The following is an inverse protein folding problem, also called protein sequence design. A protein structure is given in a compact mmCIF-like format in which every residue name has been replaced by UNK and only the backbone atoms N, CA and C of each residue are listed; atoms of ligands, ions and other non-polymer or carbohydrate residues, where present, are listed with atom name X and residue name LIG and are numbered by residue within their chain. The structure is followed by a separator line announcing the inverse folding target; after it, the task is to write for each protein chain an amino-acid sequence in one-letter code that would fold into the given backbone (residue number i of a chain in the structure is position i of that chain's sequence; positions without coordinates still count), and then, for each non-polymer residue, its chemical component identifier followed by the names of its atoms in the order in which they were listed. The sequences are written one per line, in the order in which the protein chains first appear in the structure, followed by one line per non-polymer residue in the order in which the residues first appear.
data_IF_155542083575
#
_entry.id   IF_155542083575
#
_cell.length_a   1.000
_cell.length_b   1.000
_cell.length_c   1.000
_cell.angle_alpha   90.00
_cell.angle_beta   90.00
_cell.angle_gamma   90.00
#
_symmetry.space_group_name_H-M   'P 1'
#
loop_
_entity.id
_entity.type
_entity.pdbx_description
1 polymer ?
#
# COMPACT_ATOMS: atom_id res chain seq x y z
N UNK A 1 -43.11 32.16 28.49
CA UNK A 1 -42.39 30.49 28.94
C UNK A 1 -41.67 30.27 28.06
N UNK A 2 -40.08 30.84 28.33
CA UNK A 2 -38.82 30.91 27.34
C UNK A 2 -38.26 29.22 27.46
N UNK A 3 -38.28 28.07 26.54
CA UNK A 3 -37.74 27.05 26.84
C UNK A 3 -35.97 27.00 26.48
N UNK A 4 -35.38 27.26 27.67
CA UNK A 4 -33.76 27.18 27.62
C UNK A 4 -33.30 25.97 27.05
N UNK A 5 -33.03 25.50 25.96
CA UNK A 5 -32.41 24.47 25.62
C UNK A 5 -30.50 24.71 25.69
N UNK A 6 -30.67 24.05 26.96
CA UNK A 6 -29.30 23.28 27.49
C UNK A 6 -28.56 22.93 26.39
N UNK A 7 -27.70 23.13 25.61
CA UNK A 7 -26.81 22.22 24.92
C UNK A 7 -25.70 21.87 25.90
N UNK A 8 -25.86 20.73 25.84
CA UNK A 8 -24.85 19.78 26.73
C UNK A 8 -23.52 19.28 25.43
N UNK A 9 -22.93 20.74 25.28
CA UNK A 9 -21.68 20.19 25.22
C UNK A 9 -20.43 19.42 26.05
N UNK A 10 -20.68 18.19 25.58
CA UNK A 10 -19.86 17.12 25.97
C UNK A 10 -18.38 17.62 25.59
N UNK A 11 -18.04 18.17 26.66
CA UNK A 11 -16.20 18.22 26.96
C UNK A 11 -15.73 16.93 26.54
N UNK A 12 -15.34 16.92 25.35
CA UNK A 12 -14.40 15.64 24.99
C UNK A 12 -13.22 15.67 25.94
N UNK A 13 -12.95 14.62 26.46
CA UNK A 13 -11.65 14.75 27.13
C UNK A 13 -10.43 14.72 26.21
N UNK A 14 -9.91 15.71 26.23
CA UNK A 14 -8.49 15.98 25.52
C UNK A 14 -7.61 14.82 25.39
N UNK A 15 -7.20 14.17 25.12
CA UNK A 15 -5.78 12.89 25.13
C UNK A 15 -4.55 13.64 24.76
N UNK A 16 -3.48 12.93 25.48
CA UNK A 16 -2.41 13.38 25.44
C UNK A 16 -1.64 12.80 24.56
N UNK A 17 -0.72 13.79 24.23
CA UNK A 17 0.28 14.09 23.01
C UNK A 17 0.65 12.51 22.57
N UNK A 18 1.51 11.80 23.72
CA UNK A 18 1.91 10.69 23.47
C UNK A 18 0.69 9.85 23.46
N UNK A 19 -0.42 9.91 23.52
CA UNK A 19 -1.92 8.73 23.62
C UNK A 19 -2.13 8.91 22.39
N UNK A 20 -2.32 9.84 21.88
CA UNK A 20 -2.58 10.20 20.39
C UNK A 20 -1.71 9.65 19.30
N UNK A 21 -0.30 9.81 19.54
CA UNK A 21 0.56 9.39 18.55
C UNK A 21 1.07 7.78 18.58
N UNK A 22 0.52 6.87 19.94
CA UNK A 22 0.91 5.98 20.34
C UNK A 22 -0.75 5.21 19.60
N UNK A 23 -2.02 5.52 19.66
CA UNK A 23 -3.01 5.61 18.69
C UNK A 23 -2.97 5.03 17.16
N UNK A 24 -2.14 6.35 16.81
CA UNK A 24 -1.96 6.97 15.69
C UNK A 24 -1.16 5.36 15.04
N UNK A 25 -0.38 5.13 15.80
CA UNK A 25 1.16 4.21 15.41
C UNK A 25 0.59 2.65 15.30
N UNK A 26 -0.11 2.40 16.41
CA UNK A 26 -1.06 1.26 16.59
C UNK A 26 -1.84 0.72 15.20
N UNK A 27 -2.32 1.88 15.25
CA UNK A 27 -4.00 1.84 13.73
C UNK A 27 -2.73 1.84 12.47
N UNK A 28 -1.60 2.29 12.31
CA UNK A 28 -1.14 2.08 11.02
C UNK A 28 -0.67 1.14 11.18
N UNK A 29 0.10 0.48 12.08
CA UNK A 29 0.68 -1.04 12.23
C UNK A 29 -0.17 -1.99 12.07
N UNK A 30 -1.50 -2.33 12.64
CA UNK A 30 -2.63 -2.76 12.52
C UNK A 30 -3.10 -3.00 10.59
N UNK A 31 -3.40 -1.88 10.68
CA UNK A 31 -3.48 -2.12 8.76
C UNK A 31 -2.45 -2.16 8.29
N UNK A 32 -1.49 -2.29 8.24
CA UNK A 32 -0.10 -2.81 7.78
C UNK A 32 -0.31 -4.45 7.58
N UNK A 33 -0.43 -4.76 8.95
CA UNK A 33 -0.64 -6.40 8.99
C UNK A 33 -1.89 -6.93 7.98
N UNK A 34 -2.59 -6.40 8.42
CA UNK A 34 -4.39 -6.54 7.79
C UNK A 34 -3.91 -6.86 6.00
N UNK A 35 -3.32 -5.89 5.45
CA UNK A 35 -2.92 -5.57 4.08
C UNK A 35 -1.75 -6.42 3.81
N UNK A 36 -0.79 -6.61 4.49
CA UNK A 36 0.18 -8.35 4.00
C UNK A 36 -0.36 -9.02 4.13
N UNK A 37 -1.48 -9.56 5.05
CA UNK A 37 -2.30 -11.01 5.45
C UNK A 37 -3.00 -11.05 4.23
N UNK A 38 -4.34 -9.96 3.98
CA UNK A 38 -4.87 -10.02 3.03
C UNK A 38 -4.15 -10.15 1.87
N UNK A 39 -3.16 -9.75 0.96
CA UNK A 39 -2.71 -9.78 -0.29
C UNK A 39 -1.73 -10.93 -0.13
N UNK A 40 -1.45 -11.59 0.93
CA UNK A 40 -0.69 -13.04 0.62
C UNK A 40 -1.74 -13.88 0.83
N UNK A 41 -2.60 -14.13 1.64
CA UNK A 41 -3.87 -14.99 1.55
C UNK A 41 -4.86 -14.97 0.34
N UNK A 42 -5.04 -13.59 -0.65
CA UNK A 42 -5.88 -13.62 -1.89
C UNK A 42 -4.60 -14.19 -2.48
N UNK A 43 -3.79 -14.28 -2.64
CA UNK A 43 -2.44 -14.49 -3.70
C UNK A 43 -2.54 -16.10 -3.76
N UNK A 44 -2.20 -16.65 -2.51
CA UNK A 44 -1.96 -18.01 -2.45
C UNK A 44 -3.91 -18.97 -2.54
N UNK A 45 -4.67 -18.34 -2.07
CA UNK A 45 -5.99 -18.76 -2.69
C UNK A 45 -6.11 -18.86 -3.93
N UNK A 46 -5.37 -17.87 -5.20
CA UNK A 46 -6.38 -17.67 -6.49
C UNK A 46 -5.21 -18.33 -7.27
N UNK A 47 -4.53 -18.65 -6.73
CA UNK A 47 -3.21 -19.52 -7.40
C UNK A 47 -3.63 -21.04 -6.99
N UNK A 48 -3.96 -21.55 -5.86
CA UNK A 48 -4.85 -22.54 -5.32
C UNK A 48 -5.85 -22.83 -6.65
N UNK A 49 -6.85 -22.17 -6.68
CA UNK A 49 -7.83 -22.41 -7.54
C UNK A 49 -8.07 -22.04 -8.81
N UNK A 50 -6.81 -21.73 -9.38
CA UNK A 50 -6.10 -22.06 -10.92
C UNK A 50 -5.99 -23.23 -11.32
N UNK A 51 -4.93 -23.55 -10.23
CA UNK A 51 -4.71 -24.98 -10.35
C UNK A 51 -5.59 -25.69 -10.37
N UNK A 52 -6.81 -25.76 -8.94
CA UNK A 52 -7.30 -26.42 -9.32
C UNK A 52 -8.18 -26.80 -10.41
N UNK A 53 -9.01 -25.39 -10.50
CA UNK A 53 -9.95 -25.09 -11.93
C UNK A 53 -9.09 -26.18 -13.13
N UNK A 54 -7.68 -26.28 -13.20
CA UNK A 54 -7.22 -26.29 -14.47
C UNK A 54 -7.10 -27.86 -14.55
N UNK A 55 -7.13 -28.50 -13.33
CA UNK A 55 -7.14 -30.04 -12.79
C UNK A 55 -8.46 -30.33 -13.09
N UNK A 56 -9.11 -29.98 -12.25
CA UNK A 56 -10.60 -30.43 -12.45
C UNK A 56 -10.90 -30.57 -14.41
N UNK A 57 -10.45 -29.44 -15.39
CA UNK A 57 -11.03 -29.50 -16.46
C UNK A 57 -9.82 -30.61 -16.99
N UNK A 58 -8.86 -30.83 -17.54
CA UNK A 58 -8.05 -31.82 -17.49
C UNK A 58 -8.91 -33.19 -17.20
N UNK A 59 -9.22 -33.61 -16.19
CA UNK A 59 -9.81 -34.39 -15.51
C UNK A 59 -11.15 -34.81 -16.25
N UNK A 60 -12.23 -33.99 -16.53
CA UNK A 60 -13.52 -33.68 -17.42
C UNK A 60 -12.85 -34.27 -18.75
N UNK A 61 -11.85 -33.45 -19.54
CA UNK A 61 -12.09 -33.94 -20.22
C UNK A 61 -11.34 -35.23 -20.93
N UNK A 62 -10.37 -35.68 -19.87
CA UNK A 62 -9.68 -37.06 -20.04
C UNK A 62 -11.49 -37.91 -19.96
N UNK A 63 -12.08 -37.83 -19.30
CA UNK A 63 -13.09 -38.52 -19.15
C UNK A 63 -13.72 -38.44 -20.16
N UNK A 64 -14.35 -37.53 -21.17
CA UNK A 64 -14.80 -37.02 -22.20
C UNK A 64 -14.11 -38.04 -22.90
N UNK A 65 -12.46 -38.18 -23.41
CA UNK A 65 -11.47 -38.88 -23.98
C UNK A 65 -12.06 -40.53 -24.05
N UNK A 66 -11.99 -40.58 -22.23
CA UNK A 66 -12.14 -42.07 -22.34
C UNK A 66 -13.45 -42.54 -22.75
N UNK A 67 -14.81 -42.03 -22.55
CA UNK A 67 -15.69 -42.62 -23.24
C UNK A 67 -15.63 -42.52 -23.81
N UNK A 68 -15.59 -41.52 -25.00
CA UNK A 68 -15.53 -41.92 -26.56
C UNK A 68 -14.53 -42.83 -27.16
N UNK A 69 -13.17 -42.86 -26.61
CA UNK A 69 -12.59 -44.37 -26.84
C UNK A 69 -13.11 -45.53 -26.41
N UNK A 70 -14.53 -45.71 -25.29
CA UNK A 70 -14.75 -46.87 -24.94
C UNK A 70 -15.42 -47.51 -25.61
N UNK A 71 -16.63 -46.21 -26.35
CA UNK A 71 -17.59 -46.08 -27.18
C UNK A 71 -17.31 -46.88 -28.74
N UNK A 72 -16.52 -46.32 -28.94
CA UNK A 72 -15.50 -46.56 -30.04
C UNK A 72 -15.29 -47.97 -30.42
N UNK A 73 -14.11 -47.76 -29.36
CA UNK A 73 -13.57 -49.69 -28.91
C UNK A 73 -14.70 -50.77 -28.85
N UNK A 74 -15.92 -50.59 -28.03
CA UNK A 74 -17.04 -51.45 -27.91
C UNK A 74 -17.32 -51.09 -29.43
N UNK A 75 -17.70 -50.20 -30.36
CA UNK A 75 -18.78 -50.41 -31.33
C UNK A 75 -17.90 -51.29 -32.57
N UNK A 76 -16.53 -50.96 -32.15
CA UNK A 76 -15.95 -51.48 -33.37
C UNK A 76 -15.63 -53.28 -33.24
N UNK A 77 -15.54 -53.53 -31.93
CA UNK A 77 -15.47 -54.74 -31.35
C UNK A 77 -16.88 -55.71 -31.53
N UNK A 78 -18.23 -54.92 -31.37
CA UNK A 78 -19.65 -56.10 -31.36
C UNK A 78 -19.41 -56.02 -32.75
N UNK A 79 -18.86 -55.03 -33.43
CA UNK A 79 -19.53 -55.35 -35.23
C UNK A 79 -18.48 -56.42 -35.87
N UNK A 80 -17.60 -56.24 -35.37
CA UNK A 80 -16.51 -57.28 -35.97
C UNK A 80 -16.98 -58.74 -35.01
N UNK A 81 -17.28 -58.70 -33.88
CA UNK A 81 -17.47 -59.82 -33.00
C UNK A 81 -19.04 -60.17 -33.63
N UNK A 82 -20.05 -59.94 -34.36
CA UNK A 82 -20.88 -60.46 -34.13
C UNK A 82 -20.59 -61.79 -35.32
N UNK A 83 -21.68 -62.59 -34.01
CA UNK A 83 -21.82 -64.14 -34.21
C UNK A 83 -22.94 -64.09 -35.00
N UNK A 84 -23.99 -63.06 -35.69
CA UNK A 84 -25.01 -63.46 -36.70
C UNK A 84 -24.43 -63.39 -37.82
N UNK A 85 -23.29 -63.92 -38.58
CA UNK A 85 -22.79 -63.03 -39.67
C UNK A 85 -23.45 -63.26 -41.00
N UNK A 86 -24.75 -63.50 -41.03
CA UNK A 86 -25.75 -63.89 -41.85
C UNK A 86 -26.89 -62.98 -41.54
N UNK A 87 -27.28 -62.50 -40.45
CA UNK A 87 -28.39 -61.79 -40.51
C UNK A 87 -28.19 -60.44 -39.58
N UNK A 88 -26.75 -59.98 -39.83
CA UNK A 88 -25.84 -58.95 -38.95
C UNK A 88 -25.85 -57.56 -41.03
N UNK A 89 -26.52 -56.67 -40.87
CA UNK A 89 -26.40 -55.80 -41.78
C UNK A 89 -25.09 -55.34 -42.15
N UNK A 90 -23.96 -55.11 -41.29
CA UNK A 90 -22.43 -55.19 -41.57
C UNK A 90 -22.01 -55.96 -42.62
N UNK A 91 -22.21 -57.61 -42.03
CA UNK A 91 -21.34 -58.54 -42.26
C UNK A 91 -22.20 -58.55 -43.74
N UNK A 92 -23.53 -58.68 -43.79
CA UNK A 92 -24.08 -58.56 -45.10
C UNK A 92 -23.89 -57.71 -46.24
N UNK A 93 -23.10 -56.21 -46.17
CA UNK A 93 -22.51 -55.57 -46.93
C UNK A 93 -21.24 -55.92 -47.42
N UNK A 94 -20.53 -56.24 -45.94
CA UNK A 94 -19.28 -56.84 -46.28
C UNK A 94 -19.19 -58.16 -47.29
N UNK A 95 -19.91 -59.22 -46.96
CA UNK A 95 -20.04 -60.25 -48.61
C UNK A 95 -20.67 -59.76 -49.53
N UNK A 96 -21.52 -58.62 -49.46
CA UNK A 96 -22.17 -57.74 -51.31
C UNK A 96 -20.68 -57.52 -51.66
N UNK A 97 -19.81 -57.16 -50.72
CA UNK A 97 -18.94 -56.27 -51.63
C UNK A 97 -17.39 -57.19 -52.35
N UNK A 98 -17.19 -58.35 -51.26
CA UNK A 98 -16.69 -59.04 -51.63
C UNK A 98 -17.08 -60.40 -52.99
N UNK A 99 -18.00 -60.10 -53.55
CA UNK A 99 -18.54 -60.78 -54.30
C UNK A 99 -18.64 -60.02 -55.75
N UNK A 100 -18.07 -58.50 -55.60
CA UNK A 100 -17.85 -57.65 -57.04
C UNK A 100 -18.90 -56.92 -57.54
N UNK A 101 -20.20 -57.20 -57.73
CA UNK A 101 -21.10 -56.92 -58.49
C UNK A 101 -21.73 -55.81 -57.68
N UNK A 102 -21.89 -55.29 -56.61
CA UNK A 102 -22.43 -54.32 -56.08
C UNK A 102 -21.62 -53.99 -54.77
N UNK A 103 -20.48 -53.75 -55.23
CA UNK A 103 -19.29 -53.09 -54.12
C UNK A 103 -19.61 -51.74 -53.20
N UNK A 104 -20.04 -51.12 -54.38
CA UNK A 104 -20.06 -49.60 -54.60
C UNK A 104 -21.24 -49.41 -53.74
N UNK A 105 -22.66 -50.13 -53.79
CA UNK A 105 -23.79 -49.86 -53.27
C UNK A 105 -23.59 -50.35 -51.89
N UNK A 106 -22.81 -51.72 -51.44
CA UNK A 106 -22.27 -52.04 -50.29
C UNK A 106 -21.64 -51.01 -49.40
N UNK A 107 -20.76 -50.18 -49.93
CA UNK A 107 -20.04 -49.33 -49.09
C UNK A 107 -21.06 -48.01 -48.86
N UNK A 108 -21.81 -47.53 -50.05
CA UNK A 108 -22.76 -46.69 -49.44
C UNK A 108 -23.23 -46.79 -48.37
N UNK A 109 -23.97 -48.36 -48.07
CA UNK A 109 -24.84 -48.42 -46.90
C UNK A 109 -24.37 -48.51 -45.71
N UNK A 110 -22.74 -49.11 -45.89
CA UNK A 110 -22.22 -48.55 -44.81
C UNK A 110 -21.62 -47.54 -44.16
N UNK A 111 -21.52 -46.77 -45.22
CA UNK A 111 -21.07 -45.34 -44.99
C UNK A 111 -22.77 -44.62 -44.78
N UNK A 112 -23.59 -45.17 -44.83
CA UNK A 112 -24.85 -44.34 -44.01
C UNK A 112 -25.27 -45.03 -42.85
N UNK A 113 -24.99 -46.22 -42.66
CA UNK A 113 -24.96 -46.75 -41.36
C UNK A 113 -24.10 -46.02 -40.11
N UNK A 114 -22.49 -45.69 -40.73
CA UNK A 114 -21.52 -45.23 -40.32
C UNK A 114 -21.76 -43.72 -40.24
N UNK A 115 -22.49 -42.85 -40.81
CA UNK A 115 -23.21 -41.55 -40.94
C UNK A 115 -23.37 -40.79 -40.30
N UNK A 116 -24.25 -41.87 -38.99
CA UNK A 116 -24.88 -41.34 -37.66
C UNK A 116 -23.34 -41.47 -36.52
N UNK A 117 -23.01 -42.27 -37.00
CA UNK A 117 -21.78 -42.88 -35.66
C UNK A 117 -20.20 -41.16 -35.85
N UNK A 118 -20.62 -40.53 -36.80
CA UNK A 118 -19.96 -39.53 -36.77
C UNK A 118 -20.67 -38.19 -35.96
N UNK A 119 -21.74 -38.42 -35.69
CA UNK A 119 -22.74 -37.27 -34.61
C UNK A 119 -22.33 -37.51 -33.40
N UNK A 120 -22.45 -38.87 -33.01
CA UNK A 120 -22.17 -39.33 -31.86
C UNK A 120 -20.22 -39.32 -31.29
N UNK A 121 -19.75 -39.58 -31.91
CA UNK A 121 -18.03 -39.70 -31.75
C UNK A 121 -17.24 -38.13 -31.91
N UNK A 122 -17.72 -37.24 -33.11
CA UNK A 122 -16.92 -36.69 -33.68
C UNK A 122 -16.76 -36.44 -34.76
N UNK A 123 -16.66 -35.51 -36.05
CA UNK A 123 -16.26 -35.39 -37.40
C UNK A 123 -14.44 -36.04 -37.56
N UNK A 124 -13.83 -35.59 -36.30
CA UNK A 124 -12.57 -36.02 -36.05
C UNK A 124 -11.89 -37.22 -36.16
N UNK A 125 -13.05 -38.59 -35.87
CA UNK A 125 -12.58 -39.60 -35.43
C UNK A 125 -13.13 -40.48 -37.04
N UNK A 126 -12.05 -40.71 -37.60
CA UNK A 126 -12.52 -41.57 -39.17
C UNK A 126 -12.46 -42.68 -38.87
N UNK A 127 -13.19 -43.56 -39.35
CA UNK A 127 -13.95 -44.94 -39.17
C UNK A 127 -13.25 -45.63 -40.49
N UNK A 128 -12.84 -46.46 -40.49
CA UNK A 128 -12.30 -46.65 -41.98
C UNK A 128 -12.46 -49.01 -41.94
N UNK A 129 -12.64 -49.62 -42.80
CA UNK A 129 -12.77 -50.44 -43.45
C UNK A 129 -11.83 -51.04 -44.36
N UNK A 130 -11.16 -52.12 -44.13
CA UNK A 130 -9.93 -52.86 -44.77
C UNK A 130 -10.29 -54.54 -44.88
N UNK A 131 -10.35 -54.76 -46.08
CA UNK A 131 -10.56 -56.13 -47.11
C UNK A 131 -9.00 -56.81 -47.50
N UNK A 132 -8.55 -57.88 -46.36
CA UNK A 132 -7.35 -58.44 -47.06
C UNK A 132 -7.62 -59.12 -48.77
N UNK A 133 -8.65 -59.58 -48.99
CA UNK A 133 -9.40 -59.95 -50.18
C UNK A 133 -8.71 -59.55 -51.38
N UNK A 134 -9.03 -58.06 -51.43
CA UNK A 134 -8.68 -57.17 -52.49
C UNK A 134 -8.16 -56.18 -52.10
N UNK A 135 -7.02 -56.13 -51.01
CA UNK A 135 -5.90 -54.76 -50.70
C UNK A 135 -6.76 -53.51 -50.25
N UNK A 136 -8.09 -53.17 -50.63
CA UNK A 136 -8.73 -51.98 -50.52
C UNK A 136 -9.31 -51.42 -48.85
N UNK A 137 -8.68 -50.01 -49.04
CA UNK A 137 -9.16 -49.73 -47.53
C UNK A 137 -10.49 -48.59 -47.99
N UNK A 138 -11.52 -48.57 -47.28
CA UNK A 138 -12.36 -47.55 -47.56
C UNK A 138 -12.84 -46.89 -46.55
N UNK A 139 -12.60 -45.37 -46.47
CA UNK A 139 -13.08 -44.39 -45.05
C UNK A 139 -14.88 -44.72 -44.87
N UNK A 140 -15.42 -45.16 -44.24
CA UNK A 140 -16.82 -45.04 -43.32
C UNK A 140 -17.10 -43.90 -43.10
N UNK A 141 -16.74 -43.19 -42.11
CA UNK A 141 -16.89 -42.37 -41.44
C UNK A 141 -16.61 -40.95 -42.65
N UNK A 142 -17.70 -39.37 -42.27
CA UNK A 142 -17.67 -38.31 -43.39
C UNK A 142 -16.27 -37.70 -42.25
N UNK A 143 -15.25 -37.41 -42.97
CA UNK A 143 -13.82 -36.62 -42.25
C UNK A 143 -14.75 -34.89 -42.56
N UNK A 144 -13.82 -34.01 -41.52
CA UNK A 144 -14.19 -32.72 -40.91
C UNK A 144 -13.98 -31.76 -42.42
N UNK A 145 -13.63 -32.62 -43.81
CA UNK A 145 -13.62 -31.97 -44.77
C UNK A 145 -14.67 -32.17 -45.79
N UNK A 146 -15.55 -32.86 -45.30
CA UNK A 146 -16.66 -33.45 -45.80
C UNK A 146 -16.03 -34.62 -46.91
N UNK A 147 -15.49 -35.45 -47.24
CA UNK A 147 -14.71 -36.43 -47.97
C UNK A 147 -14.63 -37.67 -47.51
N UNK A 148 -14.91 -39.05 -48.07
CA UNK A 148 -14.86 -40.21 -47.79
C UNK A 148 -13.10 -40.24 -48.21
N UNK A 149 -12.71 -39.62 -48.85
CA UNK A 149 -10.97 -39.79 -49.15
C UNK A 149 -9.92 -39.57 -47.37
N UNK A 150 -9.60 -40.75 -47.59
CA UNK A 150 -8.10 -41.09 -47.27
C UNK A 150 -6.87 -40.69 -47.46
N UNK A 151 -5.58 -39.96 -47.52
CA UNK A 151 -4.83 -39.47 -48.07
C UNK A 151 -3.79 -40.82 -48.27
N UNK A 152 -3.38 -41.34 -49.42
CA UNK A 152 -2.71 -42.64 -49.66
C UNK A 152 -1.54 -43.29 -48.46
N UNK A 153 -0.77 -42.01 -47.36
CA UNK A 153 0.26 -41.98 -46.71
C UNK A 153 -0.44 -42.45 -45.57
N UNK A 154 -1.73 -42.13 -45.38
CA UNK A 154 -2.22 -42.73 -43.87
C UNK A 154 -2.70 -44.01 -43.96
N UNK A 155 -3.18 -44.68 -45.59
CA UNK A 155 -3.68 -45.33 -45.68
C UNK A 155 -2.49 -46.81 -45.93
N UNK A 156 -1.49 -46.20 -46.08
CA UNK A 156 -0.33 -47.15 -46.37
C UNK A 156 0.14 -47.51 -44.38
N UNK A 157 0.49 -46.66 -43.77
CA UNK A 157 0.76 -46.80 -42.67
C UNK A 157 -0.51 -47.57 -41.65
N UNK A 158 -2.12 -47.84 -42.13
CA UNK A 158 -2.66 -48.63 -41.17
C UNK A 158 -2.52 -49.87 -42.04
N UNK A 159 -2.33 -49.94 -43.59
CA UNK A 159 -1.86 -51.13 -43.97
C UNK A 159 -0.89 -51.63 -42.81
N UNK A 160 0.33 -51.36 -43.21
CA UNK A 160 1.25 -51.71 -41.97
C UNK A 160 1.00 -52.38 -40.59
N UNK A 161 0.41 -51.36 -39.94
CA UNK A 161 -0.78 -51.64 -38.42
C UNK A 161 -1.72 -52.87 -38.79
N UNK A 162 -2.21 -52.97 -39.93
CA UNK A 162 -3.20 -54.28 -39.87
C UNK A 162 -2.14 -55.47 -39.97
N UNK A 163 -1.01 -55.43 -40.57
CA UNK A 163 -0.23 -56.86 -41.43
C UNK A 163 0.38 -56.99 -40.12
N UNK A 164 1.29 -56.06 -39.22
CA UNK A 164 1.52 -56.61 -37.72
C UNK A 164 0.23 -57.27 -37.35
N UNK A 165 -0.40 -57.59 -37.17
CA UNK A 165 -1.65 -58.34 -36.72
C UNK A 165 -1.69 -59.88 -36.86
N UNK A 166 -1.52 -60.98 -36.06
CA UNK A 166 -1.80 -62.32 -36.88
C UNK A 166 -3.19 -62.33 -37.30
N UNK A 167 -3.03 -62.82 -38.87
CA UNK A 167 -4.46 -63.39 -39.47
C UNK A 167 -4.87 -64.38 -39.08
N UNK A 168 -4.40 -65.65 -38.19
CA UNK A 168 -4.87 -66.70 -38.00
C UNK A 168 -6.21 -67.05 -36.49
N UNK A 169 -5.71 -65.33 -35.69
CA UNK A 169 -6.51 -65.44 -34.76
C UNK A 169 -7.51 -63.99 -34.53
N UNK A 170 -8.90 -63.99 -33.69
CA UNK A 170 -9.51 -62.96 -33.23
C UNK A 170 -8.42 -61.61 -32.90
N UNK A 171 -7.82 -61.11 -33.67
CA UNK A 171 -7.14 -60.22 -32.86
C UNK A 171 -8.12 -58.48 -33.20
N UNK A 172 -7.85 -58.27 -31.60
CA UNK A 172 -8.23 -57.06 -31.65
C UNK A 172 -7.11 -56.08 -30.38
N UNK A 173 -6.52 -55.40 -31.44
CA UNK A 173 -5.95 -54.62 -30.39
C UNK A 173 -5.83 -54.27 -29.21
N UNK A 174 -5.53 -54.50 -28.15
CA UNK A 174 -6.44 -54.21 -26.89
C UNK A 174 -5.75 -52.75 -26.35
N UNK A 175 -5.01 -52.19 -26.87
CA UNK A 175 -4.66 -50.34 -26.54
C UNK A 175 -5.07 -49.83 -27.85
N UNK A 176 -4.96 -48.84 -27.72
CA UNK A 176 -5.48 -47.42 -28.75
C UNK A 176 -3.68 -47.12 -28.85
N UNK A 177 -3.14 -47.33 -29.97
CA UNK A 177 -1.63 -47.43 -30.70
C UNK A 177 -1.77 -45.86 -31.45
N UNK A 178 -0.25 -45.48 -31.80
CA UNK A 178 0.18 -44.12 -32.12
C UNK A 178 0.61 -44.77 -33.31
N UNK A 179 0.28 -43.67 -34.26
CA UNK A 179 0.44 -43.96 -35.99
C UNK A 179 1.02 -42.38 -36.36
N UNK A 180 2.47 -42.62 -37.04
CA UNK A 180 3.36 -41.76 -37.72
C UNK A 180 2.70 -41.65 -38.55
N UNK A 181 2.67 -39.76 -39.73
CA UNK A 181 2.14 -40.33 -40.89
C UNK A 181 2.27 -38.64 -40.88
N UNK A 182 2.99 -38.77 -42.64
CA UNK A 182 3.04 -37.46 -43.15
C UNK A 182 3.37 -36.03 -41.83
N UNK A 183 4.35 -35.94 -41.24
CA UNK A 183 4.75 -35.10 -40.55
C UNK A 183 3.12 -35.09 -39.66
N UNK A 184 2.46 -35.72 -39.07
CA UNK A 184 1.05 -35.81 -38.27
C UNK A 184 1.07 -37.12 -37.60
N UNK A 185 1.08 -36.98 -36.41
CA UNK A 185 0.53 -37.94 -35.52
C UNK A 185 -0.69 -38.42 -35.13
N UNK A 186 -1.27 -39.71 -35.44
CA UNK A 186 -2.69 -40.09 -35.01
C UNK A 186 -2.90 -41.33 -34.11
N UNK A 187 -3.73 -41.25 -33.65
CA UNK A 187 -4.07 -42.81 -32.80
C UNK A 187 -4.97 -43.85 -33.41
N UNK A 188 -4.75 -44.76 -33.13
CA UNK A 188 -5.57 -45.53 -34.06
C UNK A 188 -6.21 -46.72 -33.08
N UNK A 189 -7.21 -47.23 -33.36
CA UNK A 189 -7.46 -48.89 -32.78
C UNK A 189 -8.13 -49.64 -33.49
N UNK A 190 -7.77 -50.78 -33.87
CA UNK A 190 -8.03 -51.66 -35.14
C UNK A 190 -8.65 -53.32 -34.61
N UNK A 191 -9.52 -53.60 -35.31
CA UNK A 191 -10.46 -54.66 -34.90
C UNK A 191 -10.76 -55.47 -36.22
N UNK A 192 -9.79 -57.00 -35.68
CA UNK A 192 -9.88 -57.67 -37.30
C UNK A 192 -10.61 -58.79 -37.17
N UNK A 193 -11.59 -59.30 -37.87
CA UNK A 193 -12.21 -61.05 -38.26
C UNK A 193 -11.74 -61.29 -39.70
N UNK A 194 -11.89 -62.59 -39.71
CA UNK A 194 -12.19 -63.26 -41.08
C UNK A 194 -11.11 -62.69 -42.65
N UNK A 195 -10.05 -61.87 -42.59
CA UNK A 195 -9.70 -60.99 -43.44
C UNK A 195 -10.31 -59.60 -43.43
N UNK A 196 -11.02 -59.23 -42.77
CA UNK A 196 -11.78 -58.09 -42.88
C UNK A 196 -11.17 -57.11 -41.25
N UNK A 197 -10.53 -55.76 -41.08
CA UNK A 197 -10.24 -55.22 -40.80
C UNK A 197 -10.84 -53.58 -40.39
N UNK A 198 -11.66 -53.63 -39.10
CA UNK A 198 -12.61 -52.18 -39.16
C UNK A 198 -11.80 -51.57 -37.70
N UNK A 199 -11.56 -49.94 -38.19
CA UNK A 199 -10.44 -49.40 -37.64
C UNK A 199 -11.16 -47.95 -37.02
N UNK A 200 -10.38 -47.38 -36.20
CA UNK A 200 -10.81 -45.79 -36.12
C UNK A 200 -9.91 -44.92 -35.57
N UNK A 201 -9.60 -44.00 -36.47
CA UNK A 201 -8.38 -43.43 -36.41
C UNK A 201 -8.65 -41.95 -36.14
N UNK A 202 -7.61 -40.94 -35.40
CA UNK A 202 -7.93 -39.72 -34.87
C UNK A 202 -6.75 -38.89 -34.87
N UNK A 203 -6.78 -37.99 -35.50
CA UNK A 203 -5.02 -36.85 -35.41
C UNK A 203 -5.38 -35.89 -34.30
N UNK A 204 -4.07 -36.27 -33.76
CA UNK A 204 -3.68 -36.07 -32.01
C UNK A 204 -3.86 -34.30 -31.87
N UNK A 205 -3.71 -33.52 -33.02
CA UNK A 205 -4.27 -32.65 -32.97
C UNK A 205 -5.98 -32.11 -33.10
N UNK A 206 -6.57 -32.84 -33.39
CA UNK A 206 -7.95 -32.51 -33.13
C UNK A 206 -8.43 -33.01 -31.83
N UNK A 207 -7.06 -33.70 -31.31
CA UNK A 207 -7.72 -33.95 -29.12
C UNK A 207 -7.26 -32.99 -28.58
N UNK A 208 -5.88 -32.26 -29.09
CA UNK A 208 -5.28 -30.94 -28.53
C UNK A 208 -6.05 -29.51 -28.60
N UNK A 209 -6.63 -29.05 -29.70
CA UNK A 209 -7.48 -28.26 -29.96
C UNK A 209 -8.80 -27.87 -29.18
N UNK A 210 -9.51 -28.70 -28.06
CA UNK A 210 -10.13 -27.76 -27.25
C UNK A 210 -9.20 -26.78 -26.23
N UNK A 211 -8.18 -27.29 -26.24
CA UNK A 211 -6.94 -26.18 -25.14
C UNK A 211 -6.61 -25.15 -26.08
N UNK A 212 -5.99 -24.98 -27.54
CA UNK A 212 -6.01 -23.45 -27.97
C UNK A 212 -6.41 -22.64 -27.56
N UNK A 213 -7.70 -22.95 -27.05
CA UNK A 213 -8.42 -21.23 -26.48
C UNK A 213 -7.91 -20.97 -24.70
N UNK A 214 -7.10 -21.51 -24.31
CA UNK A 214 -6.87 -21.38 -23.03
C UNK A 214 -5.36 -20.62 -23.05
N UNK A 215 -5.57 -19.78 -22.26
CA UNK A 215 -4.39 -18.88 -21.87
C UNK A 215 -3.36 -19.27 -20.56
N UNK A 216 -2.29 -20.39 -21.78
CA UNK A 216 -1.72 -21.21 -20.75
C UNK A 216 -0.33 -19.96 -20.71
N UNK A 217 -0.41 -18.91 -20.97
CA UNK A 217 1.30 -17.58 -20.91
C UNK A 217 2.47 -18.27 -22.34
N UNK A 218 3.18 -17.40 -22.00
CA UNK A 218 4.27 -17.47 -22.66
C UNK A 218 5.18 -18.93 -23.01
N UNK A 219 5.08 -19.92 -22.71
CA UNK A 219 5.50 -21.25 -22.65
C UNK A 219 5.06 -21.94 -21.83
N UNK A 220 3.60 -21.67 -21.83
CA UNK A 220 2.83 -22.58 -21.50
C UNK A 220 2.40 -23.50 -22.78
N UNK A 221 1.85 -25.26 -22.44
CA UNK A 221 2.06 -26.14 -23.09
C UNK A 221 0.77 -27.13 -22.95
N UNK A 222 0.14 -27.74 -23.91
CA UNK A 222 -0.67 -28.86 -23.52
C UNK A 222 0.13 -29.99 -24.43
N UNK A 223 0.65 -31.37 -23.92
CA UNK A 223 0.85 -32.51 -24.39
C UNK A 223 0.28 -33.51 -24.23
N UNK A 224 0.37 -34.82 -25.20
CA UNK A 224 -0.34 -35.88 -25.11
C UNK A 224 0.67 -36.73 -25.08
N UNK A 225 1.03 -37.70 -24.07
CA UNK A 225 2.20 -38.23 -23.87
C UNK A 225 1.63 -39.65 -23.06
N UNK A 226 2.85 -40.58 -23.99
CA UNK A 226 2.37 -42.00 -23.91
C UNK A 226 2.86 -42.58 -22.59
N UNK A 227 2.90 -43.85 -22.34
CA UNK A 227 3.35 -44.56 -21.27
C UNK A 227 4.66 -44.49 -21.08
N UNK A 228 5.68 -44.46 -22.09
CA UNK A 228 7.04 -44.29 -22.12
C UNK A 228 7.68 -42.92 -21.90
N UNK A 229 6.52 -42.45 -21.31
CA UNK A 229 6.73 -40.64 -21.25
C UNK A 229 7.20 -40.05 -22.75
N UNK A 230 7.07 -40.53 -23.82
CA UNK A 230 7.23 -40.21 -25.31
C UNK A 230 6.15 -38.80 -25.64
N UNK A 231 6.48 -37.99 -25.79
CA UNK A 231 5.02 -36.77 -26.20
C UNK A 231 5.31 -37.03 -27.57
N UNK A 232 3.70 -37.41 -28.03
CA UNK A 232 3.02 -37.43 -29.26
C UNK A 232 2.49 -36.48 -29.42
N UNK A 233 2.52 -35.75 -29.38
CA UNK A 233 1.45 -34.20 -29.76
C UNK A 233 1.97 -33.22 -28.74
N UNK A 234 2.41 -31.44 -29.03
CA UNK A 234 2.44 -30.95 -28.05
C UNK A 234 1.36 -29.37 -28.84
N UNK A 235 0.85 -28.77 -28.05
CA UNK A 235 0.29 -27.76 -28.46
C UNK A 235 1.00 -26.41 -27.28
N UNK A 236 1.14 -25.61 -28.22
CA UNK A 236 2.08 -24.18 -27.54
C UNK A 236 0.95 -23.22 -27.84
N UNK A 237 1.66 -21.96 -27.80
CA UNK A 237 1.40 -20.40 -28.42
C UNK A 237 1.57 -20.03 -29.90
N UNK A 238 2.37 -21.19 -30.52
CA UNK A 238 2.93 -21.43 -31.70
C UNK A 238 2.02 -21.76 -32.77
N UNK A 239 1.25 -22.82 -32.31
CA UNK A 239 0.36 -23.83 -32.80
C UNK A 239 0.27 -25.37 -31.94
N UNK A 240 0.45 -26.34 -32.86
CA UNK A 240 0.26 -27.50 -32.53
C UNK A 240 1.19 -27.89 -33.78
N UNK A 241 2.62 -28.87 -32.31
CA UNK A 241 3.55 -29.05 -32.91
C UNK A 241 3.55 -30.60 -32.63
N UNK A 242 4.17 -31.49 -33.61
CA UNK A 242 3.95 -33.09 -33.64
C UNK A 242 5.33 -33.73 -33.36
N UNK A 243 6.31 -32.84 -33.38
CA UNK A 243 7.83 -33.07 -33.15
C UNK A 243 7.85 -32.72 -31.43
N UNK A 244 8.24 -33.40 -30.92
CA UNK A 244 8.63 -33.32 -29.16
C UNK A 244 10.39 -32.35 -29.56
N UNK A 245 10.11 -30.96 -29.28
CA UNK A 245 11.34 -30.53 -28.81
C UNK A 245 11.26 -30.19 -27.30
N UNK A 246 12.56 -30.07 -26.93
CA UNK A 246 12.93 -30.34 -25.15
C UNK A 246 12.11 -29.73 -24.43
N UNK A 247 10.94 -30.68 -23.87
CA UNK A 247 10.27 -29.56 -22.76
C UNK A 247 11.26 -28.67 -21.32
N UNK A 248 11.04 -26.97 -21.72
CA UNK A 248 11.59 -26.77 -21.16
C UNK A 248 10.40 -26.49 -19.89
N UNK A 249 10.74 -27.03 -18.71
CA UNK A 249 10.02 -27.08 -17.83
C UNK A 249 10.30 -26.17 -16.51
N UNK A 250 11.48 -25.13 -16.98
CA UNK A 250 11.59 -24.18 -15.99
C UNK A 250 10.57 -23.05 -16.11
N UNK A 251 10.15 -23.15 -14.15
CA UNK A 251 8.89 -22.14 -14.49
C UNK A 251 7.42 -22.43 -15.00
N UNK A 252 7.14 -23.82 -15.23
CA UNK A 252 5.87 -23.68 -15.38
C UNK A 252 5.44 -25.16 -14.55
N UNK A 253 4.44 -24.80 -13.70
CA UNK A 253 3.55 -25.83 -13.26
C UNK A 253 2.60 -27.05 -14.46
N UNK A 254 2.92 -28.08 -13.74
CA UNK A 254 2.61 -29.39 -14.57
C UNK A 254 1.57 -29.68 -14.06
N UNK A 255 0.00 -29.83 -14.73
CA UNK A 255 -0.93 -30.62 -14.14
C UNK A 255 -0.63 -32.01 -15.15
N UNK A 256 -0.85 -33.11 -14.54
CA UNK A 256 -0.82 -34.83 -15.26
C UNK A 256 -2.41 -35.67 -15.10
N UNK A 257 -3.10 -35.87 -15.97
CA UNK A 257 -3.85 -36.09 -16.14
C UNK A 257 -3.77 -37.94 -16.91
N UNK A 258 -4.04 -38.96 -16.87
CA UNK A 258 -3.68 -40.30 -17.22
C UNK A 258 -5.18 -40.69 -17.79
N UNK A 259 -5.47 -41.32 -18.93
CA UNK A 259 -6.23 -41.68 -19.29
C UNK A 259 -6.67 -43.61 -19.07
N UNK A 260 -7.55 -43.98 -18.90
CA UNK A 260 -8.30 -45.17 -18.30
C UNK A 260 -8.27 -45.68 -19.44
N UNK A 261 -8.45 -45.86 -20.93
CA UNK A 261 -9.12 -46.43 -21.70
C UNK A 261 -7.90 -46.59 -22.58
N UNK A 262 -6.65 -45.76 -22.75
CA UNK A 262 -5.73 -45.33 -23.69
C UNK A 262 -4.41 -45.49 -22.76
N UNK A 263 -3.35 -45.70 -23.27
CA UNK A 263 -2.03 -45.59 -22.72
C UNK A 263 -1.03 -44.08 -22.55
N UNK A 264 -2.22 -43.33 -22.72
CA UNK A 264 -1.98 -41.52 -22.83
C UNK A 264 -2.27 -40.81 -21.73
N UNK A 265 -1.74 -40.22 -21.48
CA UNK A 265 -1.19 -38.85 -20.24
C UNK A 265 -1.42 -37.57 -20.85
N UNK A 266 -2.21 -36.88 -20.36
CA UNK A 266 -2.83 -35.86 -20.81
C UNK A 266 -1.44 -34.82 -19.76
N UNK A 267 -1.24 -33.60 -20.79
CA UNK A 267 0.12 -32.71 -19.51
C UNK A 267 -0.16 -31.16 -19.85
N UNK A 268 -0.75 -30.91 -19.07
CA UNK A 268 -1.05 -29.09 -18.93
C UNK A 268 0.25 -28.26 -18.42
N UNK A 269 1.22 -27.83 -18.77
CA UNK A 269 2.02 -26.86 -18.36
C UNK A 269 1.96 -25.65 -18.32
N UNK A 270 1.22 -24.82 -17.65
CA UNK A 270 1.14 -23.28 -17.15
C UNK A 270 2.27 -22.52 -16.63
N UNK A 271 2.54 -21.80 -17.33
CA UNK A 271 3.53 -20.15 -17.06
C UNK A 271 3.61 -19.55 -15.92
N UNK A 272 4.60 -18.68 -15.54
CA UNK A 272 4.26 -18.20 -14.61
C UNK A 272 3.60 -16.82 -15.20
N UNK A 273 3.87 -16.43 -16.46
CA UNK A 273 2.67 -15.49 -17.40
C UNK A 273 0.99 -15.81 -17.85
N UNK A 274 1.29 -16.95 -17.77
CA UNK A 274 -0.03 -17.76 -17.52
C UNK A 274 -1.10 -17.25 -16.34
N UNK A 275 -0.24 -17.94 -15.31
CA UNK A 275 -1.09 -17.68 -14.14
C UNK A 275 -1.50 -16.12 -13.84
N UNK A 276 -0.52 -15.38 -14.03
CA UNK A 276 -0.77 -13.72 -13.75
C UNK A 276 -1.92 -13.77 -14.66
N UNK A 277 -1.87 -13.97 -16.13
CA UNK A 277 -3.14 -13.27 -16.78
C UNK A 277 -4.26 -14.08 -16.23
N UNK A 278 -4.36 -15.15 -15.78
CA UNK A 278 -5.26 -15.77 -15.17
C UNK A 278 -5.56 -15.21 -13.84
N UNK A 279 -4.74 -14.40 -13.14
CA UNK A 279 -5.16 -13.60 -11.49
C UNK A 279 -5.57 -12.30 -11.98
N UNK A 280 -5.72 -11.48 -13.19
CA UNK A 280 -5.59 -10.34 -13.31
C UNK A 280 -6.82 -9.87 -12.70
N UNK A 281 -8.23 -10.16 -12.60
CA UNK A 281 -9.30 -9.76 -11.81
C UNK A 281 -8.63 -10.00 -10.15
N UNK A 282 -8.13 -10.96 -9.60
CA UNK A 282 -7.35 -10.31 -7.86
C UNK A 282 -6.01 -9.57 -8.15
N UNK A 283 -5.29 -9.11 -8.98
CA UNK A 283 -4.70 -8.35 -9.26
C UNK A 283 -4.80 -7.02 -9.11
N UNK A 284 -6.45 -6.45 -9.84
CA UNK A 284 -7.26 -5.45 -9.81
C UNK A 284 -7.65 -5.02 -8.68
N UNK A 285 -8.15 -6.40 -7.77
CA UNK A 285 -8.78 -6.16 -6.47
C UNK A 285 -7.17 -5.70 -5.56
N UNK A 286 -6.08 -5.99 -5.39
CA UNK A 286 -5.20 -5.69 -4.96
C UNK A 286 -4.90 -3.92 -5.15
N UNK A 287 -4.67 -3.23 -6.50
CA UNK A 287 -4.63 -2.33 -7.11
C UNK A 287 -5.78 -1.70 -5.68
N UNK A 288 -6.95 -1.93 -5.97
CA UNK A 288 -7.67 -0.91 -5.69
C UNK A 288 -7.71 -0.75 -3.79
N UNK A 289 -7.26 -2.31 -3.44
CA UNK A 289 -6.86 -2.25 -2.04
C UNK A 289 -5.72 -1.45 -1.48
N UNK A 290 -4.75 -1.24 -2.33
CA UNK A 290 -3.16 -0.22 -2.42
C UNK A 290 -3.82 0.96 -2.38
N UNK A 291 -4.70 1.52 -3.67
CA UNK A 291 -5.19 2.99 -3.45
C UNK A 291 -6.09 3.35 -2.19
N UNK A 292 -6.82 2.27 -1.96
CA UNK A 292 -7.34 2.78 -0.21
C UNK A 292 -6.91 3.25 0.63
N UNK A 293 -5.63 2.42 1.37
CA UNK A 293 -4.52 2.48 2.11
C UNK A 293 -3.93 3.84 1.28
N UNK A 294 -3.55 4.27 0.15
CA UNK A 294 -3.02 5.40 0.10
C UNK A 294 -4.16 7.01 0.76
N UNK A 295 -5.04 7.01 0.25
CA UNK A 295 -6.01 7.64 0.76
C UNK A 295 -6.26 7.61 2.59
N UNK A 296 -6.51 6.82 3.18
CA UNK A 296 -6.07 6.33 4.51
C UNK A 296 -5.05 6.84 5.02
N UNK A 297 -3.59 6.69 4.25
CA UNK A 297 -2.62 7.61 4.79
C UNK A 297 -2.87 8.94 4.59
N UNK A 298 -2.93 9.12 3.95
CA UNK A 298 -3.41 10.79 3.43
C UNK A 298 -4.38 11.57 4.09
N UNK A 299 -5.35 10.70 4.47
CA UNK A 299 -6.46 11.18 5.88
C UNK A 299 -5.77 11.49 7.29
N UNK A 300 -4.76 10.53 7.60
CA UNK A 300 -3.74 10.26 8.47
C UNK A 300 -3.01 11.31 8.76
N UNK A 301 -2.09 11.89 7.91
CA UNK A 301 -0.86 12.76 7.73
C UNK A 301 -1.99 13.85 7.93
N UNK A 302 -3.19 14.00 7.01
CA UNK A 302 -3.73 15.53 7.18
C UNK A 302 -4.14 15.55 8.62
N UNK A 303 -4.29 14.49 9.55
CA UNK A 303 -5.39 14.97 11.31
C UNK A 303 -3.74 15.19 11.81
N UNK A 304 -2.61 14.16 11.20
CA UNK A 304 -1.39 14.37 12.12
C UNK A 304 -1.13 16.04 12.24
N UNK A 305 -1.20 16.71 10.52
CA UNK A 305 -0.58 17.77 10.15
C UNK A 305 -1.78 18.98 11.08
N UNK A 306 -2.78 18.50 11.01
CA UNK A 306 -3.42 19.41 11.39
C UNK A 306 -3.86 19.72 12.92
N UNK A 307 -3.82 18.87 13.81
CA UNK A 307 -3.95 18.52 15.07
C UNK A 307 -2.60 18.58 16.00
N UNK A 308 -1.59 18.39 15.20
CA UNK A 308 0.15 18.20 16.01
C UNK A 308 0.44 19.32 15.60
N UNK A 309 1.14 19.16 14.22
CA UNK A 309 1.89 20.48 13.46
C UNK A 309 1.65 21.96 13.42
N UNK A 310 0.26 22.35 12.71
CA UNK A 310 0.18 23.12 12.95
C UNK A 310 0.16 24.03 14.22
N UNK A 311 -0.66 23.73 15.21
CA UNK A 311 -0.52 24.15 16.56
C UNK A 311 0.68 24.07 17.38
N UNK A 312 1.32 23.22 17.40
CA UNK A 312 2.99 23.80 17.52
C UNK A 312 3.85 24.50 16.94
N UNK A 313 3.71 24.45 15.55
CA UNK A 313 4.06 26.03 14.63
C UNK A 313 3.66 26.97 15.48
N UNK A 314 2.58 27.16 15.33
CA UNK A 314 2.26 28.44 15.78
C UNK A 314 2.63 28.99 17.43
N UNK A 315 2.89 28.14 18.07
CA UNK A 315 3.08 27.99 19.68
C UNK A 315 5.01 28.44 19.42
N UNK A 316 5.40 27.60 18.74
CA UNK A 316 6.52 28.36 18.69
C UNK A 316 6.93 29.69 18.33
N UNK A 317 6.11 30.18 17.19
CA UNK A 317 5.97 31.48 16.46
C UNK A 317 5.41 32.86 17.60
N UNK A 318 4.70 32.58 18.03
CA UNK A 318 4.62 32.89 19.78
C UNK A 318 5.58 32.88 20.69
N UNK A 319 6.58 32.15 21.05
CA UNK A 319 7.24 32.49 21.46
C UNK A 319 8.67 33.38 21.04
N UNK A 320 8.61 32.94 19.62
CA UNK A 320 10.02 34.30 18.97
C UNK A 320 9.57 35.30 19.26
N UNK A 321 7.77 36.08 19.08
CA UNK A 321 7.50 37.35 19.40
C UNK A 321 7.59 37.99 20.29
N UNK A 322 7.47 37.06 21.34
CA UNK A 322 7.39 37.36 22.83
C UNK A 322 8.95 38.17 23.01
N UNK A 323 9.97 38.13 22.61
CA UNK A 323 11.44 38.15 22.30
C UNK A 323 11.65 39.94 21.91
N UNK A 324 10.27 39.68 20.83
CA UNK A 324 10.46 41.29 20.66
C UNK A 324 9.59 41.75 21.14
N UNK A 325 9.11 42.10 22.30
CA UNK A 325 7.85 42.83 22.98
C UNK A 325 6.68 42.80 22.44
N UNK A 326 6.54 41.84 21.47
CA UNK A 326 5.04 41.51 21.14
C UNK A 326 3.97 41.11 22.79
N UNK A 327 2.87 41.48 22.53
CA UNK A 327 1.52 40.81 22.77
C UNK A 327 1.28 39.26 22.71
N UNK A 328 1.00 38.54 23.63
CA UNK A 328 0.60 37.05 23.38
C UNK A 328 -0.85 37.45 22.39
N UNK A 329 -0.33 36.56 21.55
CA UNK A 329 -1.75 36.12 20.58
C UNK A 329 -2.03 35.30 21.46
N UNK A 330 -3.51 35.11 21.54
CA UNK A 330 -4.45 34.01 21.95
C UNK A 330 -4.33 32.76 21.25
N UNK A 331 -3.43 31.93 21.78
CA UNK A 331 -3.71 30.43 21.23
C UNK A 331 -4.87 29.70 20.78
N UNK A 332 -5.35 29.59 19.23
CA UNK A 332 -6.89 29.10 18.96
C UNK A 332 -6.47 27.97 19.84
N UNK A 333 -7.75 27.20 20.45
CA UNK A 333 -8.42 26.41 21.19
C UNK A 333 -7.72 24.61 20.08
N UNK A 334 -6.35 24.27 20.74
CA UNK A 334 -5.83 23.39 20.44
C UNK A 334 -6.34 22.02 21.16
N UNK A 335 -6.78 20.88 20.31
CA UNK A 335 -7.47 19.55 20.95
C UNK A 335 -5.83 18.37 21.64
N UNK A 336 -4.94 19.38 21.84
CA UNK A 336 -3.76 18.72 22.80
C UNK A 336 -3.88 19.22 24.04
N UNK A 337 -4.07 18.34 24.81
CA UNK A 337 -3.55 18.42 26.59
C UNK A 337 -1.95 19.03 27.13
N UNK A 338 -1.50 18.80 26.17
CA UNK A 338 -0.07 19.12 26.39
C UNK A 338 0.51 20.35 26.03
N UNK A 339 -0.26 21.11 25.20
CA UNK A 339 0.44 22.39 24.40
C UNK A 339 -0.78 23.28 25.78
N UNK A 340 -1.85 22.70 25.89
CA UNK A 340 -2.42 23.25 26.74
C UNK A 340 -1.66 23.77 28.29
N UNK A 341 -0.96 22.48 28.86
CA UNK A 341 -0.63 22.71 29.76
C UNK A 341 0.98 23.58 30.10
N UNK A 342 1.89 23.47 28.42
CA UNK A 342 2.48 23.88 28.14
C UNK A 342 2.36 25.42 28.46
N UNK A 343 1.35 25.98 27.48
CA UNK A 343 0.99 27.48 27.32
C UNK A 343 0.99 27.84 28.68
N UNK A 344 0.10 27.12 29.46
CA UNK A 344 -0.60 27.62 31.20
C UNK A 344 1.03 27.51 31.95
N UNK A 345 1.94 27.20 31.89
CA UNK A 345 3.01 26.90 32.91
C UNK A 345 4.11 28.55 31.84
N UNK A 346 4.02 28.52 30.96
CA UNK A 346 4.65 29.33 30.01
C UNK A 346 4.06 31.11 30.49
N UNK A 347 2.30 30.74 30.25
CA UNK A 347 1.90 32.45 30.58
C UNK A 347 2.40 32.76 32.75
N UNK A 348 2.22 31.57 33.30
CA UNK A 348 3.00 31.40 34.54
C UNK A 348 4.48 31.70 34.97
N UNK A 349 5.10 31.71 33.65
CA UNK A 349 6.33 32.51 34.08
C UNK A 349 6.83 33.31 33.09
N UNK A 350 5.70 33.79 32.27
CA UNK A 350 5.74 35.18 32.22
C UNK A 350 5.49 36.29 32.88
N UNK A 351 4.60 35.75 33.52
CA UNK A 351 4.07 36.47 34.54
C UNK A 351 5.28 36.59 36.21
N UNK A 352 5.76 35.78 36.11
CA UNK A 352 6.65 35.73 37.12
C UNK A 352 8.61 36.50 36.98
N UNK A 353 9.04 36.18 35.64
CA UNK A 353 9.69 37.41 35.12
C UNK A 353 9.28 39.06 35.13
N UNK A 354 7.80 39.12 34.42
CA UNK A 354 6.85 40.21 34.72
C UNK A 354 7.41 40.90 36.08
N UNK A 355 6.88 40.22 37.27
CA UNK A 355 6.90 40.48 38.63
C UNK A 355 8.07 40.75 39.11
N UNK A 356 9.09 39.95 38.64
CA UNK A 356 10.14 40.00 39.34
C UNK A 356 11.12 41.42 38.42
N UNK A 357 10.68 41.43 37.37
CA UNK A 357 11.53 42.69 36.78
C UNK A 357 10.88 44.27 37.29
N UNK A 358 9.64 43.93 37.64
CA UNK A 358 9.17 45.46 38.32
C UNK A 358 9.74 45.15 39.80
N UNK A 359 9.90 44.57 40.59
CA UNK A 359 10.46 44.44 41.77
C UNK A 359 12.09 44.78 41.73
N UNK A 360 12.61 43.98 40.62
CA UNK A 360 14.00 44.84 40.87
C UNK A 360 13.91 46.09 40.40
N UNK A 361 13.32 46.79 39.34
CA UNK A 361 13.31 48.18 39.15
C UNK A 361 12.30 48.93 40.40
N UNK A 362 11.89 48.67 41.35
CA UNK A 362 11.21 48.89 42.52
C UNK A 362 12.40 49.34 43.55
N UNK A 363 13.52 47.89 43.84
CA UNK A 363 14.81 47.98 45.13
C UNK A 363 15.49 49.11 43.92
N UNK A 364 16.01 49.43 42.58
CA UNK A 364 16.88 49.97 42.15
C UNK A 364 16.20 51.36 42.59
N UNK A 365 15.16 51.85 42.36
CA UNK A 365 14.94 52.86 42.95
C UNK A 365 14.64 53.56 44.41
N UNK A 366 14.52 52.28 44.76
CA UNK A 366 14.72 52.55 46.33
C UNK A 366 16.01 52.34 47.01
N UNK A 367 17.17 52.24 46.60
CA UNK A 367 18.42 52.29 46.55
C UNK A 367 18.88 53.78 45.93
N UNK A 368 18.31 54.07 45.39
CA UNK A 368 18.88 55.26 44.56
C UNK A 368 18.41 56.25 45.74
N UNK A 369 17.13 56.42 46.21
CA UNK A 369 16.64 57.24 47.04
C UNK A 369 17.09 57.07 48.30
N UNK A 370 17.55 56.14 48.99
CA UNK A 370 18.45 55.72 50.40
C UNK A 370 19.86 57.12 50.34
N UNK A 371 19.88 55.93 48.57
CA UNK A 371 21.88 56.97 48.99
C UNK A 371 21.59 58.24 48.32
N UNK A 372 20.70 58.69 47.77
CA UNK A 372 20.58 60.39 47.86
C UNK A 372 20.38 61.07 48.86
N UNK A 373 19.17 60.05 49.40
CA UNK A 373 19.07 60.52 51.27
C UNK A 373 20.29 60.43 52.35
N UNK A 374 21.30 59.45 51.64
CA UNK A 374 22.27 59.61 52.64
C UNK A 374 23.65 60.64 52.38
N UNK A 375 23.33 60.79 50.84
CA UNK A 375 23.92 62.07 50.43
C UNK A 375 23.32 63.57 50.89
N UNK A 376 22.44 63.81 51.00
CA UNK A 376 22.03 64.93 52.11
C UNK A 376 22.05 64.81 53.65
N UNK A 377 22.35 63.84 54.25
CA UNK A 377 22.89 64.15 55.56
C UNK A 377 24.44 63.79 55.52
N UNK A 378 25.40 63.93 54.44
CA UNK A 378 26.63 64.40 54.06
C UNK A 378 26.87 65.71 54.72
N UNK A 379 25.79 66.94 54.76
CA UNK A 379 25.85 68.52 55.24
C UNK A 379 26.70 68.37 56.09
N UNK A 380 27.95 68.51 55.95
CA UNK A 380 29.31 68.98 56.73
C UNK A 380 29.14 68.83 58.64
N UNK A 381 29.12 68.11 59.62
CA UNK A 381 29.01 68.44 60.49
C UNK A 381 29.82 69.40 61.35
N UNK A 382 30.86 69.64 60.51
CA UNK A 382 32.14 70.01 61.07
C UNK A 382 31.65 71.72 60.68
N UNK A 383 30.62 72.11 59.64
CA UNK A 383 30.29 73.59 59.70
C UNK A 383 29.39 73.72 60.47
N UNK A 384 28.46 72.90 61.05
CA UNK A 384 27.77 73.23 62.28
C UNK A 384 28.39 73.39 63.42
N UNK A 385 29.22 72.53 63.31
CA UNK A 385 30.42 72.98 64.79
C UNK A 385 31.49 74.35 64.64
N UNK A 386 31.58 74.68 63.61
CA UNK A 386 32.39 75.65 63.11
C UNK A 386 31.52 76.59 64.01
N UNK A 387 30.01 77.31 63.33
CA UNK A 387 29.55 78.42 63.42
C UNK A 387 29.13 78.09 64.93
N UNK A 388 29.23 77.60 65.75
CA UNK A 388 28.80 77.27 67.35
C UNK A 388 30.06 77.93 68.05
N UNK A 389 31.06 76.85 67.36
CA UNK A 389 32.09 77.74 67.92
C UNK A 389 32.79 78.83 67.46
N UNK A 390 32.27 79.87 66.54
CA UNK A 390 32.14 81.13 66.55
C UNK A 390 31.52 81.84 67.16
N UNK A 391 29.59 81.57 67.57
CA UNK A 391 29.19 81.81 68.68
C UNK A 391 30.22 82.16 69.68
N UNK A 392 30.24 81.11 70.28
CA UNK A 392 31.08 81.11 71.61
C UNK A 392 31.77 81.84 71.54
N UNK A 393 33.08 81.96 70.32
CA UNK A 393 34.07 82.77 70.82
C UNK A 393 33.58 84.57 71.09
N UNK A 394 32.47 84.81 70.20
CA UNK A 394 32.10 86.05 70.28
C UNK A 394 31.78 85.95 71.20
N UNK A 395 30.25 85.50 71.98
CA UNK A 395 30.18 85.40 73.23
C UNK A 395 31.15 85.85 74.59
N UNK A 396 32.25 85.06 74.80
CA UNK A 396 33.53 84.97 75.41
C UNK A 396 34.41 86.11 75.40
N UNK A 397 34.60 86.82 73.91
CA UNK A 397 34.80 88.28 74.13
C UNK A 397 33.66 89.59 74.07
N UNK A 398 32.61 89.31 74.82
CA UNK A 398 31.47 90.04 74.73
C UNK A 398 30.93 90.89 73.82
N UNK A 399 31.19 90.58 72.27
CA UNK A 399 30.46 90.57 71.22
C UNK A 399 28.98 90.28 70.89
N UNK A 400 28.22 90.36 71.87
CA UNK A 400 27.04 89.70 71.55
C UNK A 400 25.97 90.17 70.96
N UNK A 401 25.96 91.18 70.26
CA UNK A 401 25.40 91.55 68.88
C UNK A 401 25.70 91.00 67.64
N UNK A 402 27.20 90.63 67.65
CA UNK A 402 27.39 89.57 66.32
C UNK A 402 27.25 88.38 66.77
N UNK A 403 27.09 87.84 67.95
CA UNK A 403 26.87 86.42 68.18
C UNK A 403 25.14 86.46 68.29
N UNK A 404 24.45 87.40 68.87
CA UNK A 404 22.99 87.01 68.19
C UNK A 404 22.46 87.31 67.25
N UNK A 405 23.47 87.99 65.90
CA UNK A 405 23.09 87.83 64.73
C UNK A 405 23.21 86.27 64.01
N UNK A 406 24.62 85.78 64.47
CA UNK A 406 25.00 84.71 63.75
C UNK A 406 24.34 83.65 64.30
N UNK A 407 23.71 83.43 65.78
CA UNK A 407 22.87 82.27 65.96
C UNK A 407 21.53 82.51 65.40
N UNK A 408 20.88 83.47 64.87
CA UNK A 408 19.91 83.97 64.00
C UNK A 408 19.93 83.26 63.15
N UNK A 409 20.53 83.69 62.34
CA UNK A 409 21.14 83.32 61.02
C UNK A 409 21.69 82.04 60.57
N UNK A 410 22.01 81.11 61.64
CA UNK A 410 22.51 79.78 61.50
C UNK A 410 21.46 79.35 61.66
N UNK A 411 20.35 79.54 63.15
CA UNK A 411 19.14 78.99 63.11
C UNK A 411 18.08 78.86 61.33
N UNK A 412 18.06 80.28 60.59
CA UNK A 412 17.19 80.21 59.83
C UNK A 412 17.79 79.01 58.84
N UNK A 413 18.67 78.78 58.60
CA UNK A 413 19.84 77.93 57.85
C UNK A 413 19.42 76.83 57.91
N UNK A 414 19.66 76.16 59.41
CA UNK A 414 19.43 74.97 59.40
C UNK A 414 17.98 74.53 59.17
N UNK A 415 17.20 75.57 59.88
CA UNK A 415 15.51 75.19 59.57
C UNK A 415 15.23 75.20 58.09
N UNK A 416 15.76 75.95 57.01
CA UNK A 416 15.65 75.36 55.89
C UNK A 416 15.94 73.50 55.73
N UNK A 417 17.34 73.26 55.93
CA UNK A 417 17.53 72.27 55.56
C UNK A 417 16.79 71.25 56.48
N UNK A 418 16.14 71.70 57.25
CA UNK A 418 15.54 70.25 58.02
C UNK A 418 14.03 69.82 57.75
N UNK A 419 13.06 71.48 57.33
CA UNK A 419 12.24 71.47 56.65
C UNK A 419 11.72 71.23 55.59
N UNK A 420 12.73 71.23 54.46
CA UNK A 420 12.56 70.62 53.38
C UNK A 420 13.02 69.70 52.74
N UNK A 421 11.52 68.74 53.01
CA UNK A 421 11.23 67.02 52.67
C UNK A 421 10.29 67.40 51.22
N UNK A 422 10.62 68.53 50.46
CA UNK A 422 9.68 67.88 49.43
C UNK A 422 11.08 68.25 48.56
N UNK A 423 11.23 67.48 47.23
CA UNK A 423 11.97 67.05 46.02
C UNK A 423 11.92 68.62 45.26
N UNK A 424 10.98 69.50 45.33
CA UNK A 424 11.09 70.59 44.62
C UNK A 424 10.76 71.61 45.56
N UNK A 425 11.88 73.10 45.37
CA UNK A 425 11.61 73.94 46.48
C UNK A 425 11.10 75.15 45.40
N UNK A 426 10.78 76.58 46.02
CA UNK A 426 10.85 77.55 44.75
C UNK A 426 12.18 78.29 45.00
N UNK A 427 12.29 78.59 43.46
CA UNK A 427 13.88 79.22 43.74
C UNK A 427 14.33 80.69 44.22
N UNK A 428 12.90 81.29 44.78
CA UNK A 428 13.43 82.49 45.95
C UNK A 428 13.60 82.01 47.00
N UNK A 429 13.05 80.69 47.53
CA UNK A 429 13.46 79.88 48.93
C UNK A 429 14.78 79.46 48.58
N UNK A 430 15.43 78.82 48.04
CA UNK A 430 16.91 78.47 47.53
C UNK A 430 17.57 79.70 47.48
N UNK A 431 17.20 80.56 47.29
CA UNK A 431 18.09 81.67 46.69
C UNK A 431 18.30 82.41 48.13
N UNK A 432 17.42 82.91 49.12
CA UNK A 432 17.27 83.21 50.65
C UNK A 432 18.22 82.35 50.97
N UNK A 433 18.07 80.87 50.75
CA UNK A 433 18.71 79.78 52.18
C UNK A 433 20.66 80.04 51.62
N UNK A 434 20.90 80.31 50.00
CA UNK A 434 22.14 80.69 49.60
C UNK A 434 22.53 81.82 50.61
N UNK A 435 21.45 83.22 50.72
CA UNK A 435 21.97 83.95 51.14
C UNK A 435 22.47 84.24 52.52
N UNK A 436 21.21 83.02 53.33
CA UNK A 436 21.50 82.73 54.59
C UNK A 436 23.25 82.38 55.14
N UNK A 437 23.30 81.81 53.91
CA UNK A 437 25.00 80.90 54.19
C UNK A 437 25.96 82.01 54.00
N UNK A 438 25.28 82.83 53.09
CA UNK A 438 26.75 83.78 52.72
C UNK A 438 26.71 85.04 53.24
N UNK A 439 26.06 85.06 54.39
CA UNK A 439 25.65 85.78 55.72
C UNK A 439 26.21 85.15 56.86
N UNK A 440 26.09 84.04 56.90
CA UNK A 440 27.29 83.12 57.46
C UNK A 440 28.22 83.27 57.54
N UNK A 441 28.91 83.07 56.22
CA UNK A 441 30.60 83.65 56.02
C UNK A 441 31.45 84.98 55.98
N UNK A 442 29.86 85.86 55.82
CA UNK A 442 30.77 87.23 56.20
C UNK A 442 30.37 87.59 57.79
N UNK A 443 29.60 87.07 58.35
CA UNK A 443 30.07 87.87 59.44
C UNK A 443 31.30 86.77 60.16
N UNK A 444 31.71 85.72 60.04
CA UNK A 444 33.22 84.51 60.56
C UNK A 444 34.50 86.02 59.46
N UNK A 445 34.26 86.34 58.14
CA UNK A 445 35.24 86.64 57.43
C UNK A 445 35.13 88.14 56.74
N UNK A 446 35.08 88.90 57.63
CA UNK A 446 34.53 90.13 57.72
C UNK A 446 34.83 91.28 56.32
N UNK A 447 36.12 91.15 56.36
CA UNK A 447 36.90 91.56 54.89
C UNK A 447 36.94 90.82 53.99
N UNK A 448 36.45 89.67 53.92
CA UNK A 448 37.55 88.81 52.88
C UNK A 448 36.80 88.79 51.62
N UNK A 449 35.53 88.88 51.27
CA UNK A 449 34.61 88.30 50.76
C UNK A 449 33.47 89.69 50.67
N UNK A 450 32.79 89.99 49.09
CA UNK A 450 31.60 90.32 48.79
C UNK A 450 30.73 89.79 47.92
N UNK A 451 29.49 89.86 48.70
CA UNK A 451 28.58 88.71 47.66
C UNK A 451 27.27 89.51 47.08
N UNK A 452 26.89 89.53 46.00
CA UNK A 452 25.52 90.09 45.33
C UNK A 452 24.66 88.57 44.95
N UNK A 453 23.48 88.93 45.13
CA UNK A 453 23.00 87.84 44.45
C UNK A 453 21.48 88.59 43.68
N UNK A 454 21.19 88.15 42.45
CA UNK A 454 20.12 88.82 41.53
C UNK A 454 19.56 87.16 41.07
N UNK A 455 18.04 87.73 41.31
CA UNK A 455 17.19 86.45 40.96
C UNK A 455 16.06 87.63 40.45
N UNK A 456 15.97 86.82 39.07
CA UNK A 456 15.01 87.43 37.96
C UNK A 456 13.62 86.82 37.94
N UNK A 457 12.57 87.63 38.04
CA UNK A 457 11.61 87.89 38.18
C UNK A 457 10.68 86.61 37.65
N UNK A 458 10.97 86.13 36.27
CA UNK A 458 11.06 85.62 34.87
C UNK A 458 10.85 84.04 35.35
N UNK A 459 11.41 83.42 36.89
CA UNK A 459 11.78 81.75 36.92
C UNK A 459 10.88 81.56 38.31
#
# INVERSE_FOLDING_TARGET
MAFGKKMNLKRRKKKSLAQQSKQILILMTVILVIILGGCTYVLNKTSGQIYEQMSQMAQLYAQELDNRFLRISRNLFSTIMDTNETNSTFWGNVNLMKNGDYSEYAIGKLREEYFSSAWEYGTEYRIFLYTHDTDKLYQLSLSSDGNYTMSPDIAASIREQIDKLDEKTYAVKRKWDVLECDNEVYICKIAQKNGIALGCIVNVKSILEPFSKLSLGKHGYVSLVDQDEVCIGMLDQSGIISEPQSMNTKNTYTIRQGLSRAPFEIRIGISLGGVLSLMAGSLLGMTVLIFMILIMSGILLFHVYSNIMKPLKVFTQNLQQYDEGGYMLNMTEGNLLELEQIDGKFRTMIHQIRKLKITLYERELEKQKIEMDYLKMQIRPHFYLNCLNFIYSMIDFGDYEHARAMTKITSDYLSYIFRNTTDRVPVLAESKHCEDYLKILLLRYPDKFTYYIEVHDEV
#
